data_IF_684775168982
#
_entry.id   IF_684775168982
#
_cell.length_a   1.000
_cell.length_b   1.000
_cell.length_c   1.000
_cell.angle_alpha   90.00
_cell.angle_beta   90.00
_cell.angle_gamma   90.00
#
_symmetry.space_group_name_H-M   'P 1'
#
loop_
_entity.id
_entity.type
_entity.pdbx_description
1 polymer ?
#
# COMPACT_ATOMS: atom_id res chain seq x y z
N UNK A 1 48.61 26.84 -0.38
CA UNK A 1 48.09 26.96 -1.50
C UNK A 1 46.70 25.59 -1.32
N UNK A 2 46.88 25.11 -0.43
CA UNK A 2 45.34 24.33 -0.39
C UNK A 2 44.54 24.79 0.64
N UNK A 3 44.70 26.20 1.94
CA UNK A 3 43.84 26.15 2.20
C UNK A 3 42.58 27.17 1.32
N UNK A 4 43.40 27.89 0.73
CA UNK A 4 42.45 28.71 -0.09
C UNK A 4 41.50 28.33 -0.72
N UNK A 5 40.97 27.42 -1.55
CA UNK A 5 40.22 26.70 -2.19
C UNK A 5 38.82 26.14 -0.67
N UNK A 6 38.95 26.37 0.42
CA UNK A 6 37.89 26.22 1.51
C UNK A 6 37.28 27.83 1.60
N UNK A 7 37.53 28.77 1.07
CA UNK A 7 36.67 30.33 1.50
C UNK A 7 36.60 31.02 -0.05
N UNK A 8 35.65 29.80 -1.08
CA UNK A 8 35.50 30.84 -2.16
C UNK A 8 33.86 31.08 -1.50
N UNK A 9 33.40 32.34 -2.01
CA UNK A 9 31.77 32.76 -1.25
C UNK A 9 31.27 32.26 -2.59
N UNK A 10 31.61 31.55 -3.79
CA UNK A 10 30.62 30.89 -4.93
C UNK A 10 29.99 29.25 -4.52
N UNK A 11 29.87 29.06 -3.24
CA UNK A 11 29.07 27.46 -3.34
C UNK A 11 27.29 28.29 -3.49
N UNK A 12 27.30 28.09 -4.81
CA UNK A 12 25.80 28.18 -5.43
C UNK A 12 25.45 27.61 -4.55
N UNK A 13 24.05 28.12 -3.79
CA UNK A 13 23.62 27.11 -3.19
C UNK A 13 22.71 25.47 -3.28
N UNK A 14 23.27 25.05 -3.86
CA UNK A 14 22.51 23.39 -3.44
C UNK A 14 22.04 23.22 -2.12
N UNK A 15 21.59 23.93 -1.94
CA UNK A 15 19.73 23.30 -0.84
C UNK A 15 20.02 21.59 -1.48
N UNK A 16 20.10 20.79 -0.13
CA UNK A 16 20.02 19.99 -0.37
C UNK A 16 18.85 19.69 -0.75
N UNK A 17 18.54 18.61 -1.99
CA UNK A 17 17.05 18.32 -2.22
C UNK A 17 16.55 17.47 -1.23
N UNK A 18 15.84 18.33 -0.44
CA UNK A 18 15.05 17.21 0.48
C UNK A 18 14.52 16.11 -0.58
N UNK A 19 15.22 15.16 -0.41
CA UNK A 19 14.71 13.61 -0.78
C UNK A 19 13.37 13.54 -0.57
N UNK A 20 12.63 13.01 -1.37
CA UNK A 20 10.94 13.09 -1.60
C UNK A 20 10.68 12.08 -0.51
N UNK A 21 9.66 12.43 0.60
CA UNK A 21 9.24 11.21 1.57
C UNK A 21 8.23 10.91 0.93
N UNK A 22 8.59 9.41 0.78
CA UNK A 22 8.17 8.35 0.14
C UNK A 22 7.29 7.25 0.78
N UNK A 23 6.02 7.19 1.06
CA UNK A 23 5.37 6.12 1.75
C UNK A 23 4.30 4.92 0.83
N UNK A 24 4.98 3.78 1.65
CA UNK A 24 4.51 2.50 0.77
C UNK A 24 3.23 2.17 1.83
N UNK A 25 2.56 1.67 1.40
CA UNK A 25 1.24 1.47 2.37
C UNK A 25 0.26 0.03 1.71
N UNK A 26 0.49 -0.74 2.88
CA UNK A 26 -0.10 -1.89 2.13
C UNK A 26 -1.59 -2.30 3.14
N UNK A 27 -2.46 -2.46 2.16
CA UNK A 27 -3.86 -2.79 2.50
C UNK A 27 -4.03 -3.76 2.38
N UNK A 28 -4.62 -4.56 3.30
CA UNK A 28 -5.07 -5.84 3.31
C UNK A 28 -4.11 -6.93 3.65
N UNK A 29 -4.41 -8.59 3.74
CA UNK A 29 -3.46 -9.40 3.51
C UNK A 29 -2.55 -9.35 2.72
N UNK A 30 -3.07 -9.64 1.29
CA UNK A 30 -2.08 -9.39 0.36
C UNK A 30 -1.16 -8.26 -0.33
N UNK A 31 -1.65 -6.62 0.50
CA UNK A 31 -0.81 -5.89 0.43
C UNK A 31 0.12 -5.75 2.01
N UNK A 32 -0.05 -6.12 3.24
CA UNK A 32 0.63 -6.57 3.65
C UNK A 32 1.84 -7.54 3.70
N UNK A 33 1.51 -8.60 2.97
CA UNK A 33 2.36 -9.45 2.50
C UNK A 33 3.34 -8.63 1.36
N UNK A 34 3.18 -7.76 0.23
CA UNK A 34 3.81 -7.01 -0.41
C UNK A 34 4.87 -6.22 0.32
N UNK A 35 4.23 -5.56 1.17
CA UNK A 35 4.84 -4.47 2.09
C UNK A 35 5.95 -5.71 2.91
N UNK A 36 5.80 -6.88 3.50
CA UNK A 36 7.12 -7.64 3.89
C UNK A 36 8.03 -8.28 3.49
N UNK A 37 7.55 -8.55 1.60
CA UNK A 37 8.38 -8.86 0.84
C UNK A 37 9.57 -7.62 0.78
N UNK A 38 8.76 -6.23 0.11
CA UNK A 38 10.13 -5.23 0.06
C UNK A 38 10.67 -5.42 1.04
N UNK A 39 10.51 -5.34 2.17
CA UNK A 39 11.76 -4.62 3.51
C UNK A 39 12.48 -6.16 3.67
N UNK A 40 12.05 -7.37 3.06
CA UNK A 40 13.18 -8.47 3.15
C UNK A 40 13.96 -8.63 2.34
N UNK A 41 13.44 -7.78 1.08
CA UNK A 41 14.26 -7.42 -0.06
C UNK A 41 15.15 -6.21 -0.06
N UNK A 42 14.96 -5.77 1.59
CA UNK A 42 16.08 -4.45 1.62
C UNK A 42 15.82 -3.52 0.84
N UNK A 43 14.28 -3.04 0.79
CA UNK A 43 13.92 -1.26 -0.46
C UNK A 43 14.13 -0.41 1.10
N UNK A 44 15.18 0.14 1.01
CA UNK A 44 14.70 1.34 1.26
C UNK A 44 14.59 2.97 0.81
N UNK A 45 15.02 3.74 1.60
CA UNK A 45 14.81 5.29 1.16
C UNK A 45 12.77 5.30 1.32
N UNK A 46 12.44 4.67 2.05
CA UNK A 46 10.35 4.41 1.70
C UNK A 46 10.05 4.01 2.81
N UNK A 47 9.06 4.74 3.54
CA UNK A 47 8.41 4.46 4.55
C UNK A 47 7.52 3.38 4.60
N UNK A 48 7.47 2.19 5.03
CA UNK A 48 6.52 0.96 5.39
C UNK A 48 5.43 0.95 6.29
N UNK A 49 3.99 0.98 5.78
CA UNK A 49 2.69 0.84 6.60
C UNK A 49 1.69 -0.13 6.37
N UNK A 50 1.41 -0.69 7.64
CA UNK A 50 0.42 -2.16 6.76
C UNK A 50 -0.69 -1.29 7.70
N UNK A 51 -1.68 -1.71 6.55
CA UNK A 51 -3.31 -1.57 7.26
C UNK A 51 -4.00 -2.53 7.03
N UNK A 52 -4.65 -3.00 8.23
CA UNK A 52 -5.29 -4.22 8.17
C UNK A 52 -6.70 -4.06 9.14
N UNK A 53 -8.00 -4.97 8.78
CA UNK A 53 -9.00 -5.05 9.64
C UNK A 53 -8.51 -6.63 10.89
N UNK A 54 -7.86 -6.87 10.18
CA UNK A 54 -7.49 -8.51 11.41
C UNK A 54 -5.77 -7.83 12.06
N UNK A 55 -6.55 -8.12 13.02
CA UNK A 55 -5.45 -7.53 14.24
C UNK A 55 -4.09 -8.72 14.08
N UNK A 56 -4.81 -9.51 13.83
CA UNK A 56 -3.23 -10.80 14.16
C UNK A 56 -2.73 -10.93 13.03
N UNK A 57 -2.73 -10.61 11.48
CA UNK A 57 -2.34 -10.50 10.66
C UNK A 57 -1.58 -9.17 10.72
N UNK A 58 -2.12 -8.22 11.61
CA UNK A 58 -0.79 -6.98 11.38
C UNK A 58 0.18 -7.24 13.14
N UNK A 59 0.37 -8.48 13.44
CA UNK A 59 1.27 -8.91 14.41
C UNK A 59 2.46 -9.14 13.58
N UNK A 60 1.98 -9.59 12.18
CA UNK A 60 3.17 -10.73 11.55
C UNK A 60 3.77 -9.45 10.72
N UNK A 61 3.04 -8.35 10.54
CA UNK A 61 3.77 -7.09 9.43
C UNK A 61 4.95 -6.96 10.20
N UNK A 62 6.14 -6.46 9.43
CA UNK A 62 7.38 -5.76 9.27
C UNK A 62 7.29 -4.64 9.45
N UNK A 63 5.68 -4.10 8.72
CA UNK A 63 6.47 -2.83 8.75
C UNK A 63 6.85 -1.87 10.09
N UNK A 64 7.10 -0.89 9.73
CA UNK A 64 7.56 -0.43 11.00
C UNK A 64 6.07 0.21 11.87
N UNK A 65 5.55 1.20 10.69
CA UNK A 65 3.89 1.94 11.13
C UNK A 65 2.87 0.49 11.00
N UNK A 66 2.07 -0.01 11.90
CA UNK A 66 0.64 -0.80 12.11
C UNK A 66 -0.46 0.12 11.90
N UNK A 67 -1.30 -0.30 11.01
CA UNK A 67 -2.58 0.77 11.25
C UNK A 67 -3.77 -0.54 11.59
N UNK A 68 -4.27 -0.45 12.75
CA UNK A 68 -5.35 -1.46 12.57
C UNK A 68 -6.72 -0.54 12.61
N UNK A 69 -7.31 -0.93 11.35
CA UNK A 69 -8.96 -0.21 10.83
C UNK A 69 -10.00 -0.87 11.39
N UNK A 70 -11.02 0.16 11.44
CA UNK A 70 -12.44 -0.69 11.49
C UNK A 70 -12.59 -1.54 13.50
N UNK A 71 -11.36 -0.79 14.10
CA UNK A 71 -11.19 -1.51 15.36
C UNK A 71 -13.11 -2.20 16.37
N UNK A 72 -14.22 -0.95 16.45
CA UNK A 72 -15.20 -1.19 16.84
C UNK A 72 -15.79 -1.65 15.94
N UNK A 73 -15.45 -2.10 14.92
CA UNK A 73 -16.60 -2.78 13.43
C UNK A 73 -15.91 -3.95 13.52
N UNK A 74 -14.85 -4.24 13.46
CA UNK A 74 -14.33 -5.80 13.65
C UNK A 74 -13.78 -6.63 14.31
N UNK A 75 -13.76 -5.65 15.54
CA UNK A 75 -13.12 -6.01 16.44
C UNK A 75 -11.92 -6.92 16.65
N UNK A 76 -11.27 -6.94 15.70
CA UNK A 76 -9.82 -7.29 15.12
C UNK A 76 -9.88 -8.43 14.25
N UNK A 77 -11.32 -9.10 13.77
CA UNK A 77 -11.35 -10.52 13.38
C UNK A 77 -11.29 -10.51 12.04
N UNK A 78 -11.16 -9.36 10.89
CA UNK A 78 -10.59 -8.80 9.55
C UNK A 78 -12.57 -8.44 8.50
N UNK A 79 -12.48 -8.24 7.82
CA UNK A 79 -13.72 -7.94 6.95
C UNK A 79 -14.35 -8.93 6.34
N UNK A 80 -14.26 -10.67 6.60
CA UNK A 80 -14.81 -11.42 6.25
C UNK A 80 -14.85 -11.50 4.90
N UNK A 81 -14.14 -11.10 4.15
CA UNK A 81 -14.05 -11.13 2.42
C UNK A 81 -15.39 -10.22 2.17
N UNK A 82 -15.78 -9.25 2.55
CA UNK A 82 -16.62 -8.14 2.32
C UNK A 82 -16.55 -7.14 2.32
N UNK A 83 -15.97 -6.29 1.52
CA UNK A 83 -15.60 -5.26 0.76
C UNK A 83 -16.11 -4.14 1.65
N UNK A 84 -17.96 -4.01 1.52
CA UNK A 84 -18.11 -2.97 2.30
C UNK A 84 -17.37 -2.91 3.96
N UNK A 85 -17.16 -3.99 4.79
CA UNK A 85 -16.76 -3.74 6.20
C UNK A 85 -15.54 -3.44 6.19
N UNK A 86 -14.67 -3.66 4.77
CA UNK A 86 -13.62 -2.62 4.93
C UNK A 86 -13.62 -2.05 4.47
N UNK A 87 -14.08 -1.37 3.39
CA UNK A 87 -14.40 0.46 3.22
C UNK A 87 -15.12 0.94 4.61
N UNK A 88 -15.89 0.68 5.69
CA UNK A 88 -16.38 1.05 6.92
C UNK A 88 -15.89 1.32 7.85
N UNK A 89 -14.71 -0.08 7.81
CA UNK A 89 -13.42 0.02 8.74
C UNK A 89 -12.39 1.23 8.21
N UNK A 90 -11.94 1.49 7.10
CA UNK A 90 -11.42 2.19 6.32
C UNK A 90 -11.55 3.92 7.25
N UNK A 91 -13.24 3.68 6.60
CA UNK A 91 -13.97 5.25 7.46
C UNK A 91 -13.98 5.32 8.48
N UNK A 92 -13.83 4.55 9.38
CA UNK A 92 -13.69 4.62 11.16
C UNK A 92 -12.29 5.25 11.49
N UNK A 93 -11.43 4.79 10.61
CA UNK A 93 -10.04 5.31 10.58
C UNK A 93 -9.59 6.13 10.26
N UNK A 94 -10.33 7.04 9.39
CA UNK A 94 -9.84 7.93 8.65
C UNK A 94 -8.84 9.07 9.29
N UNK A 95 -8.93 9.24 10.22
CA UNK A 95 -7.96 9.96 10.43
C UNK A 95 -6.99 10.10 11.14
N UNK A 96 -7.25 8.78 11.77
CA UNK A 96 -5.62 8.12 12.14
C UNK A 96 -4.93 7.69 10.43
N UNK A 97 -5.32 7.36 9.33
CA UNK A 97 -4.73 7.32 8.12
C UNK A 97 -4.31 8.33 7.69
N UNK A 98 -4.67 9.57 7.69
CA UNK A 98 -4.66 10.44 7.31
C UNK A 98 -3.07 11.32 8.07
N UNK A 99 -3.49 11.14 9.41
CA UNK A 99 -2.27 11.46 10.16
C UNK A 99 -1.15 10.83 9.99
N UNK A 100 -0.90 9.41 9.59
CA UNK A 100 0.00 8.65 9.59
C UNK A 100 0.88 8.92 7.33
N UNK A 101 -0.23 9.51 7.10
CA UNK A 101 -0.11 9.92 5.64
C UNK A 101 0.75 11.39 5.41
N UNK A 102 0.42 12.22 6.08
CA UNK A 102 0.90 13.50 6.62
C UNK A 102 2.49 13.82 6.25
N UNK A 103 2.77 14.73 5.46
CA UNK A 103 3.80 15.25 4.96
C UNK A 103 4.76 13.79 4.06
N UNK A 104 4.35 13.12 3.41
CA UNK A 104 4.34 12.68 2.21
C UNK A 104 4.11 13.47 0.97
N UNK A 105 5.18 12.93 0.07
CA UNK A 105 5.32 13.79 -0.92
C UNK A 105 4.35 12.71 -2.62
N UNK A 106 4.67 11.47 -1.91
CA UNK A 106 4.24 10.31 -2.62
C UNK A 106 3.61 9.16 -2.26
N UNK A 107 2.65 8.76 -2.30
CA UNK A 107 1.95 7.21 -1.57
C UNK A 107 1.60 6.25 -2.59
N UNK A 108 2.46 5.04 -2.12
CA UNK A 108 2.35 4.01 -3.06
C UNK A 108 1.23 2.82 -2.17
N UNK A 109 -0.39 3.05 -2.73
CA UNK A 109 -1.06 2.07 -2.29
C UNK A 109 -1.22 0.89 -2.65
N UNK A 110 -0.86 -0.12 -2.11
CA UNK A 110 -0.77 -1.88 -2.29
C UNK A 110 -1.53 -2.43 -1.75
N UNK A 111 -2.51 -3.24 -2.94
CA UNK A 111 -3.83 -4.22 -2.44
C UNK A 111 -3.81 -5.32 -3.02
N UNK A 112 -4.09 -6.46 -2.43
CA UNK A 112 -4.55 -7.80 -3.11
C UNK A 112 -6.27 -7.51 -3.63
N UNK A 113 -6.85 -7.12 -4.63
CA UNK A 113 -8.11 -7.14 -5.14
C UNK A 113 -8.68 -8.54 -4.84
N UNK A 114 -10.12 -8.56 -4.26
CA UNK A 114 -10.93 -9.48 -4.48
C UNK A 114 -11.40 -9.92 -3.00
N UNK A 115 -10.81 -9.64 -2.21
CA UNK A 115 -11.06 -9.71 -0.49
C UNK A 115 -11.80 -8.92 0.00
N UNK A 116 -12.11 -8.66 1.36
CA UNK A 116 -12.71 -7.76 2.02
C UNK A 116 -11.66 -6.57 2.41
N UNK A 117 -10.54 -6.79 2.96
CA UNK A 117 -9.76 -5.82 3.69
C UNK A 117 -9.49 -4.75 2.55
N UNK A 118 -8.37 -5.33 1.23
CA UNK A 118 -7.82 -4.65 0.40
C UNK A 118 -8.80 -3.89 -0.32
N UNK A 119 -9.64 -4.49 -0.76
CA UNK A 119 -10.72 -4.12 -2.13
C UNK A 119 -11.68 -3.05 -1.65
N UNK A 120 -11.96 -3.26 -0.26
CA UNK A 120 -12.93 -1.88 0.50
C UNK A 120 -11.83 -0.89 0.82
N UNK A 121 -10.97 -0.91 1.56
CA UNK A 121 -10.15 0.25 2.19
C UNK A 121 -9.23 0.92 1.39
N UNK A 122 -8.56 -0.21 0.32
CA UNK A 122 -7.44 0.50 -0.66
C UNK A 122 -8.12 1.98 -0.98
N UNK A 123 -9.32 2.20 -1.47
CA UNK A 123 -10.13 3.60 -2.02
C UNK A 123 -9.69 4.23 -1.02
N UNK A 124 -10.33 4.10 0.10
CA UNK A 124 -10.30 5.19 1.03
C UNK A 124 -9.23 5.58 1.21
N UNK A 125 -7.96 4.47 1.32
CA UNK A 125 -6.51 5.02 1.79
C UNK A 125 -5.66 6.17 0.97
N UNK A 126 -6.39 5.40 -0.24
CA UNK A 126 -5.74 6.21 -1.49
C UNK A 126 -6.41 7.83 -1.27
N UNK A 127 -7.90 7.50 -1.02
CA UNK A 127 -8.60 9.15 -0.88
C UNK A 127 -7.61 10.21 0.33
N UNK A 128 -7.34 9.06 1.40
CA UNK A 128 -6.72 9.86 2.30
C UNK A 128 -5.38 10.46 2.02
N UNK A 129 -4.57 9.85 1.33
CA UNK A 129 -3.57 10.09 0.56
C UNK A 129 -3.49 11.28 0.08
N UNK A 130 -4.28 11.58 -0.65
CA UNK A 130 -4.98 12.80 -1.58
C UNK A 130 -5.01 13.84 -0.85
N UNK A 131 -5.74 13.37 -0.39
CA UNK A 131 -6.74 14.30 1.10
C UNK A 131 -5.22 15.03 2.03
N UNK A 132 -3.97 14.11 2.48
CA UNK A 132 -2.59 14.70 2.89
C UNK A 132 -2.22 15.57 2.13
N UNK A 133 -2.68 15.36 0.54
CA UNK A 133 -1.66 16.14 -0.25
C UNK A 133 -0.34 15.53 -0.85
N UNK A 134 -0.33 14.48 -1.09
CA UNK A 134 0.69 13.73 -1.32
C UNK A 134 0.04 13.26 -3.03
N UNK A 135 1.05 12.96 -3.54
CA UNK A 135 0.72 12.22 -5.28
C UNK A 135 0.73 10.66 -4.89
N UNK A 136 -0.57 10.66 -5.61
CA UNK A 136 -0.79 9.02 -4.79
C UNK A 136 -1.04 7.77 -5.62
N UNK A 137 -0.51 6.63 -6.03
CA UNK A 137 -0.45 5.41 -7.11
C UNK A 137 -0.93 4.85 -6.50
N UNK A 138 -1.87 3.50 -7.26
CA UNK A 138 -2.44 2.71 -6.77
C UNK A 138 -1.79 1.34 -7.44
N UNK A 139 -0.75 0.56 -6.68
CA UNK A 139 -0.20 -0.85 -7.15
C UNK A 139 -1.45 -2.15 -6.72
N UNK A 140 -1.96 -2.82 -7.60
CA UNK A 140 -2.82 -3.72 -7.13
C UNK A 140 -2.77 -5.15 -8.27
N UNK A 141 -3.26 -6.34 -7.66
CA UNK A 141 -3.40 -7.81 -8.19
C UNK A 141 -5.00 -7.68 -8.12
N UNK A 142 -4.83 -8.54 -9.14
CA UNK A 142 -6.47 -9.05 -10.01
C UNK A 142 -6.07 -10.82 -8.83
N UNK A 143 -7.08 -11.38 -8.69
CA UNK A 143 -7.05 -12.71 -8.09
C UNK A 143 -6.39 -13.77 -9.49
N UNK A 144 -6.31 -14.82 -9.33
CA UNK A 144 -6.02 -16.05 -10.31
C UNK A 144 -7.28 -16.27 -10.52
N UNK A 145 -7.72 -16.44 -11.77
CA UNK A 145 -9.16 -17.21 -12.01
C UNK A 145 -9.05 -18.09 -11.73
N UNK A 146 -8.67 -19.16 -11.38
CA UNK A 146 -8.62 -20.75 -10.38
C UNK A 146 -9.35 -19.93 -8.88
N UNK A 147 -9.65 -19.34 -8.43
CA UNK A 147 -9.81 -18.34 -7.09
C UNK A 147 -11.42 -18.31 -7.38
N UNK A 148 -12.01 -18.46 -8.23
CA UNK A 148 -13.74 -17.95 -8.51
C UNK A 148 -14.12 -16.37 -9.01
N UNK A 149 -15.23 -16.86 -9.82
CA UNK A 149 -15.86 -15.64 -10.92
C UNK A 149 -16.25 -14.81 -8.88
N UNK A 150 -16.54 -14.99 -8.13
CA UNK A 150 -17.00 -13.75 -6.96
C UNK A 150 -15.89 -12.76 -6.27
N UNK A 151 -14.92 -13.58 -6.42
CA UNK A 151 -13.13 -12.54 -6.21
C UNK A 151 -12.97 -11.91 -7.41
N UNK A 152 -13.00 -12.42 -8.67
CA UNK A 152 -12.79 -11.50 -9.80
C UNK A 152 -13.92 -10.21 -9.94
N UNK A 153 -15.07 -10.51 -9.48
CA UNK A 153 -15.99 -9.41 -9.58
C UNK A 153 -15.93 -8.26 -8.47
N UNK A 154 -15.49 -9.00 -7.24
CA UNK A 154 -15.05 -8.16 -6.66
C UNK A 154 -13.94 -6.75 -6.67
N UNK A 155 -12.94 -7.92 -7.53
CA UNK A 155 -11.44 -6.97 -7.49
C UNK A 155 -12.07 -5.99 -8.96
N UNK A 156 -12.41 -6.38 -9.52
CA UNK A 156 -13.12 -5.80 -10.81
C UNK A 156 -13.80 -3.86 -10.07
N UNK A 157 -14.79 -4.85 -9.10
CA UNK A 157 -15.43 -3.40 -8.89
C UNK A 157 -14.60 -2.64 -7.76
N UNK A 158 -13.66 -3.16 -7.15
CA UNK A 158 -12.88 -2.41 -6.48
C UNK A 158 -11.54 -1.54 -7.00
N UNK A 159 -11.28 -2.12 -7.95
CA UNK A 159 -10.24 -1.65 -9.17
C UNK A 159 -10.75 -0.04 -10.06
N UNK A 160 -12.62 -0.33 -10.20
CA UNK A 160 -13.07 1.00 -10.59
C UNK A 160 -13.16 2.25 -9.33
N UNK A 161 -13.94 1.78 -8.34
CA UNK A 161 -13.60 2.33 -7.43
C UNK A 161 -12.12 3.23 -7.35
N UNK A 162 -10.95 2.35 -6.77
CA UNK A 162 -9.53 2.85 -6.74
C UNK A 162 -8.91 4.01 -7.80
N UNK A 163 -9.07 3.53 -9.07
CA UNK A 163 -9.14 4.56 -9.93
C UNK A 163 -9.88 5.46 -10.03
N UNK A 164 -10.47 5.95 -9.98
CA UNK A 164 -11.44 7.77 -9.17
C UNK A 164 -10.30 8.70 -8.32
N UNK A 165 -9.57 7.48 -7.32
CA UNK A 165 -8.92 7.85 -5.98
C UNK A 165 -7.64 7.72 -6.20
N UNK A 166 -7.02 7.63 -7.07
CA UNK A 166 -5.55 7.75 -7.53
C UNK A 166 -5.00 8.58 -8.39
N UNK A 167 -3.98 9.41 -8.61
CA UNK A 167 -2.84 9.71 -9.95
C UNK A 167 -2.67 8.81 -10.78
N UNK A 168 -2.38 7.71 -10.66
CA UNK A 168 -1.98 6.72 -11.35
C UNK A 168 -2.61 5.26 -10.63
N UNK A 169 -3.33 4.47 -11.81
CA UNK A 169 -3.22 3.08 -11.03
C UNK A 169 -2.34 1.88 -11.94
N UNK A 170 -1.73 1.07 -11.49
CA UNK A 170 -0.98 -0.10 -11.50
C UNK A 170 -1.71 -1.22 -11.59
N UNK A 171 -2.53 -2.09 -12.52
CA UNK A 171 -3.12 -3.48 -11.87
C UNK A 171 -2.40 -4.47 -12.73
N UNK A 172 -1.89 -5.64 -11.93
CA UNK A 172 -1.10 -6.47 -12.20
C UNK A 172 -2.18 -8.04 -12.47
N UNK A 173 -2.63 -8.40 -13.12
CA UNK A 173 -3.13 -9.89 -13.14
C UNK A 173 -2.72 -10.97 -12.71
N UNK A 174 -2.52 -11.37 -11.70
CA UNK A 174 -2.12 -12.98 -11.29
C UNK A 174 -1.91 -13.97 -12.12
N UNK A 175 -2.72 -14.05 -12.97
CA UNK A 175 -2.24 -15.00 -14.27
C UNK A 175 -1.38 -14.82 -15.14
N UNK A 176 -0.49 -13.91 -14.99
CA UNK A 176 0.36 -13.50 -16.09
C UNK A 176 1.97 -14.07 -14.85
N UNK A 177 1.91 -14.13 -13.93
CA UNK A 177 2.57 -15.02 -13.24
C UNK A 177 2.52 -16.26 -13.79
N UNK A 178 1.63 -17.07 -13.35
CA UNK A 178 1.21 -18.45 -13.96
C UNK A 178 2.05 -18.30 -15.24
N UNK A 179 2.56 -17.52 -16.46
CA UNK A 179 3.43 -17.61 -17.59
C UNK A 179 4.98 -17.84 -17.40
N UNK A 180 5.07 -16.63 -16.24
CA UNK A 180 6.71 -16.69 -15.99
C UNK A 180 7.64 -17.29 -15.44
N UNK A 181 6.43 -18.21 -14.47
CA UNK A 181 7.07 -19.48 -13.14
C UNK A 181 7.47 -20.19 -13.52
N UNK A 182 8.70 -20.84 -13.83
CA UNK A 182 8.89 -22.42 -14.14
C UNK A 182 8.26 -23.24 -13.27
N UNK A 183 7.71 -24.63 -13.64
CA UNK A 183 6.89 -25.83 -13.01
C UNK A 183 7.59 -25.88 -11.55
N UNK A 184 8.95 -25.50 -11.19
CA UNK A 184 9.30 -26.08 -9.84
C UNK A 184 9.05 -24.70 -9.11
N UNK A 185 9.12 -23.69 -8.99
CA UNK A 185 8.86 -22.51 -8.26
C UNK A 185 7.37 -22.67 -7.37
N UNK A 186 7.80 -22.40 -6.21
CA UNK A 186 6.60 -22.50 -4.98
C UNK A 186 5.78 -21.22 -5.56
N UNK A 187 4.44 -21.83 -4.66
CA UNK A 187 3.40 -20.14 -4.35
C UNK A 187 4.04 -19.59 -3.21
N UNK A 188 5.00 -19.78 -2.91
CA UNK A 188 5.82 -18.78 -1.76
C UNK A 188 6.99 -18.25 -2.29
N UNK A 189 7.30 -18.56 -3.14
CA UNK A 189 8.69 -17.55 -3.88
C UNK A 189 8.02 -17.11 -5.58
N UNK A 190 6.92 -17.62 -5.76
CA UNK A 190 5.76 -17.28 -7.10
C UNK A 190 5.69 -15.21 -6.61
#
# INVERSE_FOLDING_TARGET
>A
MFEDILNSPDSSGIVPETLAKIKVVGVGGGGNNAVNRMIVAGLQGVDFISVNCDAQALLLSKAQNRIQIGEKLTKGLGAGANPEIGQKAAEESREIIIEQLRGADMVFVTAGMGGGTGTGAAPIVAECAREAGALTVGVVTKPFSFEGKRRMNQAEAGIVTLKERVDTLITIPNDRLLQVIDRRTSMIDA
#
